data_IF_301026787456
#
_entry.id   IF_301026787456
#
_cell.length_a   1.000
_cell.length_b   1.000
_cell.length_c   1.000
_cell.angle_alpha   90.00
_cell.angle_beta   90.00
_cell.angle_gamma   90.00
#
_symmetry.space_group_name_H-M   'P 1'
#
loop_
_entity.id
_entity.type
_entity.pdbx_description
1 polymer ?
#
# COMPACT_ATOMS: atom_id res chain seq x y z
N UNK A 1 -16.08 -6.39 -36.47
CA UNK A 1 -15.74 -7.94 -35.62
C UNK A 1 -14.95 -7.05 -34.32
N UNK A 2 -15.66 -7.29 -33.58
CA UNK A 2 -15.76 -6.96 -31.98
C UNK A 2 -15.00 -7.92 -31.30
N UNK A 3 -13.79 -7.75 -30.99
CA UNK A 3 -12.89 -8.82 -29.71
C UNK A 3 -13.65 -9.01 -28.78
N UNK A 4 -13.06 -10.53 -28.74
CA UNK A 4 -14.56 -10.98 -27.46
C UNK A 4 -13.64 -11.35 -26.26
N UNK A 5 -12.63 -10.04 -25.42
CA UNK A 5 -12.50 -9.74 -24.70
C UNK A 5 -13.08 -8.93 -23.49
N UNK A 6 -14.02 -8.22 -24.35
CA UNK A 6 -14.90 -7.27 -23.36
C UNK A 6 -16.05 -8.05 -22.66
N UNK A 7 -16.55 -8.98 -22.72
CA UNK A 7 -17.79 -9.46 -21.93
C UNK A 7 -17.38 -10.15 -21.11
N UNK A 8 -15.79 -10.70 -20.16
CA UNK A 8 -15.32 -11.15 -19.31
C UNK A 8 -15.50 -10.08 -17.91
N UNK A 9 -15.87 -9.05 -17.86
CA UNK A 9 -15.51 -8.23 -17.29
C UNK A 9 -16.53 -7.68 -15.94
N UNK A 10 -17.42 -8.35 -16.34
CA UNK A 10 -19.02 -7.84 -15.50
C UNK A 10 -19.53 -8.79 -14.63
N UNK A 11 -18.93 -10.18 -14.57
CA UNK A 11 -19.39 -11.26 -13.56
C UNK A 11 -18.05 -11.37 -12.24
N UNK A 12 -16.76 -11.33 -12.27
CA UNK A 12 -15.53 -11.24 -11.78
C UNK A 12 -16.02 -10.75 -9.92
N UNK A 13 -17.04 -10.18 -9.70
CA UNK A 13 -16.90 -9.53 -8.29
C UNK A 13 -17.48 -10.61 -7.41
N UNK A 14 -17.06 -11.69 -7.42
CA UNK A 14 -17.70 -12.76 -6.56
C UNK A 14 -16.71 -14.22 -7.12
N UNK A 15 -16.02 -14.79 -6.95
CA UNK A 15 -15.37 -15.91 -7.15
C UNK A 15 -15.76 -17.19 -6.06
N UNK A 16 -16.36 -17.95 -6.18
CA UNK A 16 -16.87 -18.84 -5.35
C UNK A 16 -15.43 -20.25 -5.46
N UNK A 17 -14.91 -20.49 -4.27
CA UNK A 17 -13.89 -21.40 -4.39
C UNK A 17 -14.44 -22.64 -4.73
N UNK A 18 -13.99 -23.72 -4.81
CA UNK A 18 -14.30 -25.58 -4.98
C UNK A 18 -14.88 -25.68 -3.72
N UNK A 19 -15.22 -25.14 -2.42
CA UNK A 19 -16.91 -25.33 -1.52
C UNK A 19 -18.22 -24.52 -1.63
N UNK A 20 -18.20 -24.02 -2.66
CA UNK A 20 -19.14 -22.79 -2.83
C UNK A 20 -19.03 -21.70 -1.73
N UNK A 21 -18.08 -21.27 -1.23
CA UNK A 21 -17.39 -19.81 -0.68
C UNK A 21 -17.69 -18.83 -1.37
N UNK A 22 -18.05 -17.63 -1.17
CA UNK A 22 -18.22 -16.28 -2.29
C UNK A 22 -16.48 -15.80 -1.49
N UNK A 23 -15.41 -15.83 -2.63
CA UNK A 23 -14.06 -14.99 -2.34
C UNK A 23 -14.61 -13.62 -2.93
N UNK A 24 -14.99 -12.80 -1.87
CA UNK A 24 -14.10 -11.50 -2.23
C UNK A 24 -12.55 -10.50 -2.41
N UNK A 25 -12.83 -10.56 -3.52
CA UNK A 25 -11.50 -9.68 -4.08
C UNK A 25 -11.49 -8.64 -3.29
N UNK A 26 -10.21 -9.01 -2.47
CA UNK A 26 -10.03 -7.67 -0.91
C UNK A 26 -9.32 -6.57 -1.78
N UNK A 27 -8.92 -6.52 -3.09
CA UNK A 27 -8.88 -5.82 -3.78
C UNK A 27 -9.84 -4.48 -4.34
N UNK A 28 -9.66 -3.21 -4.66
CA UNK A 28 -10.96 -2.53 -4.44
C UNK A 28 -11.40 -2.19 -5.85
N UNK A 29 -12.90 -2.52 -6.03
CA UNK A 29 -13.18 -2.55 -7.63
C UNK A 29 -14.23 -1.40 -7.86
N UNK A 30 -13.74 -0.08 -8.16
CA UNK A 30 -15.08 0.90 -8.99
C UNK A 30 -16.24 0.50 -9.34
N UNK A 31 -17.10 1.61 -9.47
CA UNK A 31 -18.32 1.40 -10.10
C UNK A 31 -17.86 0.88 -11.58
N UNK A 32 -17.37 1.60 -12.63
CA UNK A 32 -16.63 1.33 -13.72
C UNK A 32 -15.81 -0.05 -13.96
N UNK A 33 -15.89 -0.65 -12.70
CA UNK A 33 -15.41 -2.24 -13.23
C UNK A 33 -13.90 -2.38 -13.10
N UNK A 34 -13.61 -1.61 -12.73
CA UNK A 34 -11.87 -0.75 -12.78
C UNK A 34 -11.41 -1.32 -11.61
N UNK A 35 -10.40 -1.58 -11.17
CA UNK A 35 -9.71 -2.37 -10.00
C UNK A 35 -8.61 -1.23 -9.84
N UNK A 36 -8.93 -1.04 -8.35
CA UNK A 36 -7.47 -0.30 -7.72
C UNK A 36 -6.21 -0.57 -7.85
N UNK A 37 -5.90 -1.67 -8.62
CA UNK A 37 -4.38 -2.30 -8.64
C UNK A 37 -3.99 -2.13 -9.83
N UNK A 38 -2.72 -2.53 -9.78
CA UNK A 38 -1.82 -2.77 -10.94
C UNK A 38 -0.23 -3.76 -10.58
N UNK A 39 -0.14 -4.48 -11.54
CA UNK A 39 0.92 -4.98 -11.47
C UNK A 39 2.13 -5.47 -12.60
N UNK A 40 3.72 -5.74 -12.30
CA UNK A 40 4.31 -5.94 -13.55
C UNK A 40 4.03 -7.81 -13.94
N UNK A 41 3.96 -7.34 -15.38
CA UNK A 41 4.29 -8.39 -16.15
C UNK A 41 3.11 -9.60 -16.03
N UNK A 42 3.29 -10.13 -14.67
CA UNK A 42 1.96 -11.22 -14.44
C UNK A 42 0.28 -10.83 -13.75
N UNK A 43 -0.49 -11.12 -14.24
CA UNK A 43 -2.18 -10.93 -13.82
C UNK A 43 -1.77 -11.70 -11.86
N UNK A 44 -2.06 -10.74 -11.27
CA UNK A 44 -2.52 -10.75 -9.68
C UNK A 44 -3.71 -10.34 -9.32
N UNK A 45 -4.24 -11.05 -8.08
CA UNK A 45 -5.71 -10.63 -7.52
C UNK A 45 -6.89 -11.44 -8.89
N UNK A 46 -6.91 -12.42 -9.02
CA UNK A 46 -7.80 -13.00 -10.28
C UNK A 46 -7.64 -12.17 -11.57
N UNK A 47 -6.63 -11.27 -11.59
CA UNK A 47 -6.45 -10.82 -13.16
C UNK A 47 -7.21 -9.74 -12.86
N UNK A 48 -7.08 -9.06 -11.52
CA UNK A 48 -8.08 -7.44 -11.65
C UNK A 48 -6.70 -6.69 -11.67
N UNK A 49 -6.90 -5.21 -12.02
CA UNK A 49 -6.58 -4.54 -12.10
C UNK A 49 -5.53 -4.24 -13.34
N UNK A 50 -4.78 -3.66 -13.68
CA UNK A 50 -4.09 -3.23 -14.59
C UNK A 50 -2.48 -3.95 -14.92
N UNK A 51 -2.24 -4.83 -15.85
CA UNK A 51 -1.19 -5.34 -16.03
C UNK A 51 -0.16 -4.56 -17.01
N UNK A 52 0.83 -4.16 -17.05
CA UNK A 52 2.37 -3.52 -17.30
C UNK A 52 3.11 -4.87 -17.82
N UNK A 53 4.14 -4.00 -18.53
CA UNK A 53 5.61 -5.29 -19.27
C UNK A 53 6.77 -4.79 -18.90
N UNK A 54 6.25 -3.25 -18.90
CA UNK A 54 7.68 -2.55 -18.49
C UNK A 54 8.29 -1.95 -17.44
N UNK A 55 9.38 -1.47 -16.79
CA UNK A 55 9.04 -0.75 -15.24
C UNK A 55 8.69 0.28 -15.57
N UNK A 56 8.09 1.30 -14.31
CA UNK A 56 7.24 2.43 -14.22
C UNK A 56 7.95 3.01 -13.60
N UNK A 57 7.54 4.35 -13.76
CA UNK A 57 7.69 4.90 -12.43
C UNK A 57 7.14 5.03 -11.52
N UNK A 58 7.45 5.68 -10.02
CA UNK A 58 6.07 5.72 -9.03
C UNK A 58 4.74 6.98 -9.10
N UNK A 59 5.06 7.81 -10.26
CA UNK A 59 3.88 8.63 -10.29
C UNK A 59 2.89 7.46 -11.59
N UNK A 60 3.63 6.62 -12.71
CA UNK A 60 2.74 5.88 -13.45
C UNK A 60 2.63 4.28 -12.53
N UNK A 61 3.47 4.10 -11.38
CA UNK A 61 2.73 3.16 -10.80
C UNK A 61 0.93 3.59 -10.08
N UNK A 62 1.59 4.84 -9.55
CA UNK A 62 0.29 5.06 -8.84
C UNK A 62 -0.97 5.52 -9.50
N UNK A 63 -0.60 5.72 -10.54
CA UNK A 63 -1.97 6.23 -11.74
C UNK A 63 -2.32 4.85 -12.34
N UNK A 64 -1.49 4.01 -12.94
CA UNK A 64 -2.06 2.97 -13.07
C UNK A 64 -2.56 1.70 -11.96
N UNK A 65 -2.54 2.13 -11.12
CA UNK A 65 -3.25 1.49 -9.82
C UNK A 65 -4.74 2.40 -9.36
N UNK A 66 -4.54 3.12 -9.90
CA UNK A 66 -5.76 4.43 -9.84
C UNK A 66 -5.77 5.16 -7.63
N UNK A 67 -4.39 5.52 -7.99
CA UNK A 67 -4.00 5.72 -6.55
C UNK A 67 -3.62 6.97 -6.25
N UNK A 68 -3.40 7.34 -7.83
CA UNK A 68 -3.20 9.06 -8.14
C UNK A 68 -4.00 9.92 -7.74
N UNK A 69 -3.78 11.41 -6.93
CA UNK A 69 -4.72 12.50 -7.32
C UNK A 69 -5.91 12.03 -6.19
N UNK A 70 -5.69 11.55 -5.31
CA UNK A 70 -6.78 11.31 -4.34
C UNK A 70 -7.13 12.02 -3.27
N UNK A 71 -6.37 13.47 -3.09
CA UNK A 71 -6.43 14.31 -2.12
C UNK A 71 -7.24 13.91 -0.82
N UNK A 72 -6.18 13.10 -0.02
CA UNK A 72 -7.19 12.36 1.17
C UNK A 72 -6.81 13.42 2.08
N UNK A 73 -8.08 14.27 3.10
CA UNK A 73 -8.40 14.76 3.66
C UNK A 73 -8.98 14.78 4.60
N UNK A 74 -9.01 15.19 6.03
CA UNK A 74 -10.42 14.80 7.16
C UNK A 74 -11.60 16.08 7.30
N UNK A 75 -12.87 15.33 7.25
CA UNK A 75 -13.66 16.17 7.33
C UNK A 75 -14.40 15.99 8.32
N UNK A 76 -14.74 17.47 9.09
CA UNK A 76 -15.60 17.05 10.40
C UNK A 76 -16.55 16.77 10.14
N UNK A 77 -17.02 15.30 10.96
CA UNK A 77 -18.64 14.57 10.61
C UNK A 77 -19.32 15.13 12.19
N UNK A 78 -20.72 15.56 11.54
CA UNK A 78 -21.37 16.07 12.10
C UNK A 78 -22.76 14.80 12.48
N UNK A 79 -23.08 15.06 13.33
CA UNK A 79 -24.01 13.31 13.81
C UNK A 79 -25.36 14.45 14.00
N UNK A 80 -25.71 15.69 13.76
CA UNK A 80 -27.03 16.01 13.61
C UNK A 80 -27.71 16.49 14.99
N UNK A 81 -28.95 16.70 14.95
CA UNK A 81 -29.27 17.55 16.36
C UNK A 81 -29.76 16.35 17.63
N UNK A 82 -29.10 16.85 18.81
CA UNK A 82 -29.19 15.80 19.62
C UNK A 82 -28.11 15.07 20.09
N UNK A 83 -26.69 15.17 19.11
CA UNK A 83 -25.64 14.32 19.55
C UNK A 83 -24.92 15.07 20.29
N UNK A 84 -24.17 14.90 20.85
CA UNK A 84 -22.83 15.56 22.14
C UNK A 84 -21.74 15.12 22.17
N UNK A 85 -20.73 15.01 21.30
CA UNK A 85 -19.71 14.65 21.90
C UNK A 85 -18.47 15.45 22.25
N UNK A 86 -17.66 14.95 23.52
CA UNK A 86 -17.00 16.11 24.16
C UNK A 86 -15.60 15.96 23.19
N UNK A 87 -15.29 15.26 22.14
CA UNK A 87 -14.27 15.36 21.05
C UNK A 87 -14.58 15.53 19.90
N UNK A 88 -14.07 16.14 18.74
CA UNK A 88 -14.66 15.87 17.34
C UNK A 88 -14.33 14.62 16.61
N UNK A 89 -15.18 14.22 16.00
CA UNK A 89 -14.60 12.94 14.92
C UNK A 89 -14.51 13.95 13.27
N UNK A 90 -13.83 12.89 12.77
CA UNK A 90 -13.32 13.36 11.08
C UNK A 90 -13.50 12.20 10.41
N UNK A 91 -14.57 12.66 9.76
CA UNK A 91 -14.02 11.52 8.31
C UNK A 91 -12.58 11.87 7.31
N UNK A 92 -12.28 10.51 7.18
CA UNK A 92 -10.91 10.93 6.27
C UNK A 92 -11.79 10.88 4.82
N UNK A 93 -12.05 11.41 4.04
CA UNK A 93 -12.24 11.41 2.48
C UNK A 93 -11.11 11.63 1.69
N UNK A 94 -11.53 11.11 0.35
CA UNK A 94 -10.75 11.31 -1.10
C UNK A 94 -11.36 11.66 -2.06
N UNK A 95 -10.99 12.18 -3.05
CA UNK A 95 -11.76 12.28 -4.09
C UNK A 95 -11.82 10.96 -5.17
N UNK A 96 -12.93 10.75 -5.58
CA UNK A 96 -13.22 9.60 -6.24
C UNK A 96 -12.30 9.00 -7.37
N UNK A 97 -11.29 8.23 -7.69
CA UNK A 97 -10.17 8.29 -8.51
C UNK A 97 -11.17 8.10 -9.87
N UNK A 98 -12.40 7.70 -10.43
CA UNK A 98 -12.64 7.49 -11.53
C UNK A 98 -13.90 7.84 -11.94
N UNK A 99 -14.91 8.56 -10.60
CA UNK A 99 -16.14 9.33 -10.87
C UNK A 99 -15.74 10.57 -10.66
N UNK A 100 -15.31 11.63 -11.08
CA UNK A 100 -15.16 13.08 -11.19
C UNK A 100 -16.01 13.78 -10.16
N UNK A 101 -15.45 14.68 -9.04
CA UNK A 101 -16.63 15.28 -8.10
C UNK A 101 -17.35 14.50 -6.97
N UNK A 102 -17.29 13.01 -7.28
CA UNK A 102 -17.76 12.61 -6.44
C UNK A 102 -16.55 12.05 -5.12
N UNK A 103 -17.15 12.00 -3.63
CA UNK A 103 -16.19 11.92 -3.18
C UNK A 103 -16.67 10.47 -1.82
N UNK A 104 -15.21 9.63 -1.54
CA UNK A 104 -15.39 8.35 -1.03
C UNK A 104 -14.97 8.60 0.53
N UNK A 105 -15.31 8.41 1.65
CA UNK A 105 -15.12 7.82 3.06
C UNK A 105 -14.52 6.89 3.02
N UNK A 106 -13.51 7.37 3.36
CA UNK A 106 -12.36 5.81 3.94
C UNK A 106 -12.01 5.53 5.11
N UNK A 107 -12.57 5.87 5.92
CA UNK A 107 -12.49 5.64 7.66
C UNK A 107 -13.11 6.92 8.78
N UNK A 108 -13.50 6.81 9.70
CA UNK A 108 -13.57 7.85 11.09
C UNK A 108 -12.61 8.08 11.72
N UNK A 109 -11.85 9.03 11.71
CA UNK A 109 -10.55 9.27 12.73
C UNK A 109 -11.32 10.34 13.92
N UNK A 110 -9.95 10.29 14.97
CA UNK A 110 -10.19 11.39 15.91
C UNK A 110 -8.88 12.69 15.42
N UNK A 111 -8.99 13.90 16.25
CA UNK A 111 -8.59 14.76 15.91
C UNK A 111 -6.70 14.83 15.99
N UNK A 112 -5.91 13.86 16.38
CA UNK A 112 -4.74 13.65 16.82
C UNK A 112 -4.70 12.62 15.25
N UNK A 113 -5.22 12.10 14.26
CA UNK A 113 -4.66 12.04 12.87
C UNK A 113 -4.27 12.48 11.86
N UNK A 114 -2.78 12.07 11.80
CA UNK A 114 -2.95 13.08 10.31
C UNK A 114 -3.08 12.45 8.94
N UNK A 115 -2.89 12.90 7.77
CA UNK A 115 -2.96 12.32 6.66
C UNK A 115 -2.18 12.21 6.24
N UNK A 116 -1.82 10.91 5.53
CA UNK A 116 -0.85 10.53 4.57
C UNK A 116 -0.96 10.24 3.13
N UNK A 117 -0.55 11.24 2.38
CA UNK A 117 -1.13 10.84 0.66
C UNK A 117 -0.48 9.71 0.30
N UNK A 118 -0.96 8.92 -0.78
CA UNK A 118 -0.53 7.56 -1.18
C UNK A 118 1.63 8.29 -2.58
N UNK A 119 0.35 9.32 -2.36
CA UNK A 119 2.29 9.69 -3.44
C UNK A 119 3.60 9.99 -2.43
N UNK A 120 3.67 10.61 -1.45
CA UNK A 120 4.31 10.44 -0.12
C UNK A 120 4.15 9.13 0.49
N UNK A 121 3.70 8.13 0.20
CA UNK A 121 3.80 7.03 0.75
C UNK A 121 4.77 6.39 0.15
N UNK A 122 4.37 6.23 -1.70
CA UNK A 122 5.67 6.18 -2.42
C UNK A 122 6.73 6.80 -2.40
N UNK A 123 6.83 8.26 -2.69
CA UNK A 123 7.81 8.15 -2.73
C UNK A 123 8.53 8.13 -1.39
N UNK A 124 8.30 7.74 -0.44
CA UNK A 124 8.80 7.31 0.56
C UNK A 124 9.72 6.14 0.41
N UNK A 125 8.82 5.32 -0.11
CA UNK A 125 9.34 3.86 -0.23
C UNK A 125 10.61 4.39 -1.65
N UNK A 126 10.99 4.40 -2.85
CA UNK A 126 11.64 5.42 -3.57
C UNK A 126 12.87 5.66 -2.89
N UNK A 127 12.80 6.99 -2.18
CA UNK A 127 13.79 7.07 -1.02
C UNK A 127 14.16 6.06 -0.33
N UNK A 128 13.96 4.91 -0.21
CA UNK A 128 14.38 3.78 0.75
C UNK A 128 15.82 3.23 -0.05
N UNK A 129 15.22 3.23 -1.51
CA UNK A 129 16.18 2.49 -2.54
C UNK A 129 16.87 3.60 -3.29
N UNK A 130 18.04 2.74 -3.19
CA UNK A 130 18.81 3.55 -4.85
C UNK A 130 18.44 2.87 -5.80
N UNK A 131 18.28 1.53 -5.95
CA UNK A 131 17.24 1.11 -7.20
C UNK A 131 16.70 0.05 -7.08
N UNK A 132 15.34 0.37 -7.25
CA UNK A 132 14.10 -0.36 -7.00
C UNK A 132 12.91 -0.35 -8.18
N UNK A 133 12.35 -1.61 -8.76
CA UNK A 133 11.59 -1.73 -9.36
C UNK A 133 10.05 -2.07 -8.79
N UNK A 134 8.85 -1.09 -9.53
CA UNK A 134 7.64 -1.40 -9.02
C UNK A 134 6.87 -2.98 -9.40
N UNK A 135 6.85 -3.66 -8.22
CA UNK A 135 6.14 -4.73 -8.95
C UNK A 135 4.72 -4.97 -8.73
N UNK A 136 4.46 -4.58 -7.56
CA UNK A 136 2.91 -4.40 -7.58
C UNK A 136 2.21 -3.17 -6.97
N UNK A 137 1.09 -2.49 -7.09
CA UNK A 137 0.17 -1.71 -6.02
C UNK A 137 -1.35 -1.21 -6.28
N UNK A 138 -1.94 -1.40 -5.22
CA UNK A 138 -3.41 -1.45 -4.83
C UNK A 138 -3.33 -0.82 -3.39
N UNK A 139 -5.17 -0.54 -3.80
CA UNK A 139 -5.71 -0.77 -2.28
C UNK A 139 -6.77 -1.65 -2.39
N UNK A 140 -7.26 -1.93 -0.80
CA UNK A 140 -8.08 -2.70 -0.54
C UNK A 140 -8.80 -2.21 0.70
N UNK A 141 -10.00 -3.08 0.87
CA UNK A 141 -10.70 -2.15 2.05
C UNK A 141 -11.72 -1.31 1.48
N UNK A 142 -11.77 -0.92 -0.02
CA UNK A 142 -12.82 0.30 -0.32
C UNK A 142 -11.43 1.49 0.22
N UNK A 143 -10.46 1.74 -0.22
CA UNK A 143 -9.68 2.44 -0.36
C UNK A 143 -9.11 2.65 1.07
N UNK A 144 -9.58 2.06 1.93
CA UNK A 144 -8.82 2.59 3.21
C UNK A 144 -7.90 1.63 3.56
N UNK A 145 -7.07 1.07 2.90
CA UNK A 145 -5.87 0.38 3.29
C UNK A 145 -5.20 0.62 1.93
N UNK A 146 -3.78 1.19 1.66
CA UNK A 146 -3.01 1.21 0.62
C UNK A 146 -1.65 0.18 0.57
N UNK A 147 -0.64 -0.30 -0.57
CA UNK A 147 -0.04 -1.03 0.00
C UNK A 147 0.70 -1.02 -1.79
N UNK A 148 2.26 -1.26 -1.19
CA UNK A 148 2.86 -1.18 -2.67
C UNK A 148 4.24 -2.23 -2.45
N UNK A 149 4.97 -2.82 -3.75
CA UNK A 149 6.02 -3.63 -3.80
C UNK A 149 6.74 -3.31 -4.72
N UNK A 150 8.28 -3.20 -4.04
CA UNK A 150 9.32 -3.20 -5.21
C UNK A 150 10.13 -4.25 -5.26
N UNK A 151 10.81 -4.49 -6.58
CA UNK A 151 11.47 -5.75 -6.46
C UNK A 151 13.16 -4.93 -6.06
N UNK A 152 13.91 -5.56 -5.20
CA UNK A 152 15.00 -5.36 -4.79
C UNK A 152 15.82 -6.05 -5.66
N UNK A 153 16.91 -5.42 -6.14
CA UNK A 153 17.93 -5.91 -7.01
C UNK A 153 19.25 -7.35 -6.37
N UNK A 154 18.50 -7.50 -4.75
CA UNK A 154 19.24 -8.44 -4.29
C UNK A 154 18.85 -9.97 -4.24
N UNK A 155 19.14 -10.73 -4.81
CA UNK A 155 19.12 -12.05 -4.41
C UNK A 155 19.38 -12.74 -3.64
N UNK A 156 19.01 -13.49 -2.72
CA UNK A 156 19.63 -14.17 -1.82
C UNK A 156 19.68 -15.43 -2.10
N UNK A 157 20.55 -16.40 -1.86
CA UNK A 157 20.76 -17.98 -2.37
C UNK A 157 20.52 -18.62 -1.01
N UNK A 158 19.61 -19.34 -0.84
CA UNK A 158 19.01 -19.91 0.11
C UNK A 158 19.76 -21.35 -0.03
N UNK A 159 20.88 -22.43 0.69
CA UNK A 159 21.56 -22.91 0.97
C UNK A 159 22.08 -23.22 -0.57
N UNK A 160 23.77 -22.27 -0.27
CA UNK A 160 24.31 -22.36 -1.75
C UNK A 160 25.21 -23.52 -2.07
N UNK A 161 25.35 -24.65 -1.04
CA UNK A 161 26.07 -25.89 -0.90
C UNK A 161 25.03 -27.01 -1.48
N UNK A 162 23.45 -26.57 -1.38
CA UNK A 162 21.99 -28.03 -1.86
C UNK A 162 21.92 -27.32 -2.93
N UNK A 163 20.76 -27.14 -3.06
CA UNK A 163 20.12 -26.64 -4.37
C UNK A 163 19.81 -25.26 -5.12
N UNK A 164 20.85 -24.32 -4.32
CA UNK A 164 20.80 -23.21 -4.21
C UNK A 164 19.73 -22.44 -4.70
N UNK A 165 18.74 -22.40 -4.40
CA UNK A 165 17.00 -21.94 -4.56
C UNK A 165 17.78 -20.34 -4.44
N UNK A 166 17.31 -19.86 -5.14
CA UNK A 166 17.29 -17.93 -5.33
C UNK A 166 16.27 -17.36 -5.27
N UNK A 167 16.09 -16.78 -3.98
CA UNK A 167 14.76 -16.02 -3.36
C UNK A 167 15.28 -14.14 -3.95
N UNK A 168 14.01 -13.74 -4.37
CA UNK A 168 13.68 -12.48 -4.60
C UNK A 168 13.57 -12.00 -3.34
N UNK A 169 13.98 -10.60 -3.38
CA UNK A 169 13.21 -10.09 -1.52
C UNK A 169 12.69 -8.71 -2.17
N UNK A 170 11.93 -8.07 -1.44
CA UNK A 170 11.04 -6.74 -1.89
C UNK A 170 11.05 -6.12 -0.96
N UNK A 171 10.62 -4.91 -0.73
CA UNK A 171 10.54 -3.75 0.06
C UNK A 171 8.88 -3.56 -0.20
N UNK A 172 7.86 -4.19 0.60
CA UNK A 172 6.63 -3.52 0.92
C UNK A 172 6.53 -2.45 1.70
N UNK A 173 6.01 -1.89 1.00
CA UNK A 173 5.45 -0.63 1.59
C UNK A 173 3.91 -0.54 1.91
N UNK A 174 3.09 0.01 3.40
CA UNK A 174 1.62 -0.20 3.56
C UNK A 174 1.24 0.96 4.29
N UNK A 175 0.26 1.87 3.79
CA UNK A 175 -0.73 2.92 4.87
C UNK A 175 -2.32 2.42 4.71
N UNK A 176 -2.80 3.11 5.86
CA UNK A 176 -3.72 3.23 5.87
C UNK A 176 -4.63 4.73 6.36
N UNK A 177 -6.00 4.96 5.75
CA UNK A 177 -6.09 6.31 5.87
C UNK A 177 -7.49 5.94 6.83
N UNK A 178 -8.02 4.89 7.33
CA UNK A 178 -9.08 4.67 8.34
C UNK A 178 -7.77 4.68 9.87
N UNK A 179 -6.98 4.83 9.93
CA UNK A 179 -5.98 4.66 11.52
C UNK A 179 -5.87 3.15 11.62
N UNK A 180 -6.52 2.26 11.13
CA UNK A 180 -6.25 1.00 11.40
C UNK A 180 -4.99 -0.13 11.09
N UNK A 181 -3.77 1.01 10.65
CA UNK A 181 -2.68 0.56 10.62
C UNK A 181 -1.74 1.75 10.40
N UNK A 182 -0.55 1.61 10.73
CA UNK A 182 0.88 2.51 10.71
C UNK A 182 1.20 2.75 9.34
N UNK A 183 1.75 3.51 8.82
CA UNK A 183 2.44 3.95 7.88
C UNK A 183 3.70 2.73 8.04
N UNK A 184 3.69 1.78 7.05
CA UNK A 184 5.54 0.78 7.00
C UNK A 184 5.69 1.00 6.39
N UNK A 185 7.25 -0.05 6.85
CA UNK A 185 8.09 -0.38 5.08
C UNK A 185 8.43 -1.88 6.09
N UNK A 186 8.64 -2.61 4.99
CA UNK A 186 9.23 -3.86 5.43
C UNK A 186 9.85 -5.05 3.99
N UNK A 187 10.68 -5.68 4.37
CA UNK A 187 11.46 -6.37 3.26
C UNK A 187 11.20 -7.57 3.43
N UNK A 188 10.47 -8.41 2.77
CA UNK A 188 9.84 -9.79 2.80
C UNK A 188 10.05 -10.30 1.31
N UNK A 189 10.11 -12.08 1.47
CA UNK A 189 10.84 -12.41 -0.26
C UNK A 189 9.34 -12.79 -0.51
N UNK A 190 8.05 -12.29 -0.20
CA UNK A 190 6.59 -12.81 -0.49
C UNK A 190 6.26 -11.67 -1.29
N UNK A 191 6.24 -12.00 -2.95
CA UNK A 191 5.83 -11.47 -3.32
C UNK A 191 4.15 -11.37 -3.29
N UNK A 192 3.61 -9.78 -3.75
CA UNK A 192 2.50 -9.15 -3.28
C UNK A 192 1.45 -9.73 -4.32
N UNK A 193 0.87 -10.96 -4.25
CA UNK A 193 0.06 -10.87 -5.75
C UNK A 193 -2.17 -10.74 -5.46
N UNK A 194 -2.08 -11.61 -4.20
CA UNK A 194 -3.36 -11.97 -3.31
C UNK A 194 -3.34 -10.85 -2.13
N UNK A 195 -4.55 -10.77 -1.34
CA UNK A 195 -5.18 -10.43 -0.15
C UNK A 195 -4.07 -11.61 0.75
N UNK A 196 -3.72 -13.33 0.79
CA UNK A 196 -2.79 -14.13 1.47
C UNK A 196 -1.73 -13.78 1.58
N UNK A 197 -0.99 -13.40 0.35
CA UNK A 197 0.54 -12.92 -0.29
C UNK A 197 0.42 -11.43 0.92
N UNK A 198 -0.32 -10.29 0.67
CA UNK A 198 -0.12 -9.18 1.25
C UNK A 198 -0.03 -9.77 3.13
N UNK A 199 -1.13 -10.30 3.48
CA UNK A 199 -1.08 -10.48 4.95
C UNK A 199 0.10 -11.28 5.12
N UNK A 200 0.51 -12.11 4.81
CA UNK A 200 1.80 -13.22 4.72
C UNK A 200 3.65 -12.22 4.54
N UNK A 201 3.40 -11.16 3.90
CA UNK A 201 4.14 -10.22 3.52
C UNK A 201 4.31 -8.80 4.92
N UNK A 202 2.87 -8.75 5.50
CA UNK A 202 2.79 -8.03 6.27
C UNK A 202 2.67 -9.15 7.99
N UNK A 203 2.55 -9.99 8.26
CA UNK A 203 2.99 -10.49 9.28
C UNK A 203 4.16 -11.43 9.83
N UNK A 204 4.70 -11.89 8.45
CA UNK A 204 5.94 -12.47 8.58
C UNK A 204 7.27 -12.29 8.04
N UNK A 205 7.47 -10.65 8.25
CA UNK A 205 8.53 -9.12 8.14
C UNK A 205 8.81 -9.31 9.54
N UNK A 206 10.29 -10.05 9.39
CA UNK A 206 11.20 -10.17 10.89
C UNK A 206 11.67 -8.52 11.28
N UNK A 207 11.81 -7.45 10.06
CA UNK A 207 12.03 -5.84 10.03
C UNK A 207 11.23 -4.96 9.45
N UNK A 208 10.24 -4.52 10.37
CA UNK A 208 9.07 -3.76 9.88
C UNK A 208 9.47 -2.02 10.20
N UNK A 209 9.61 -1.29 9.56
CA UNK A 209 9.64 0.07 9.93
C UNK A 209 8.28 0.56 9.48
N UNK A 210 8.07 1.33 11.04
CA UNK A 210 6.51 2.02 11.25
C UNK A 210 6.32 3.86 12.02
N UNK A 211 5.84 3.97 10.92
CA UNK A 211 5.28 5.22 11.43
C UNK A 211 4.00 5.17 11.93
N UNK A 212 3.63 6.00 12.53
CA UNK A 212 2.16 6.73 13.27
C UNK A 212 2.02 7.20 12.66
N UNK A 213 0.58 7.68 12.14
CA UNK A 213 -0.34 8.59 11.65
C UNK A 213 -0.43 9.95 12.76
N UNK A 214 0.57 10.67 12.71
CA UNK A 214 0.86 11.92 13.76
C UNK A 214 1.74 13.20 13.20
N UNK A 215 1.57 14.41 13.51
CA UNK A 215 1.94 15.47 12.91
C UNK A 215 3.26 15.37 12.79
N UNK A 216 3.90 14.30 13.26
CA UNK A 216 5.44 13.57 13.34
C UNK A 216 5.93 13.40 12.64
N UNK A 217 4.90 12.52 11.73
CA UNK A 217 5.06 11.75 10.92
C UNK A 217 5.71 11.88 9.20
N UNK A 218 5.60 13.19 8.82
CA UNK A 218 6.00 14.18 7.71
C UNK A 218 7.56 14.23 8.13
N UNK A 219 7.93 14.51 9.63
CA UNK A 219 9.28 15.00 10.09
C UNK A 219 10.10 13.82 10.09
N UNK A 220 9.51 12.53 10.38
CA UNK A 220 10.18 11.19 10.35
C UNK A 220 10.10 10.69 9.04
N UNK A 221 9.65 10.75 8.14
CA UNK A 221 9.99 10.35 6.75
C UNK A 221 10.85 11.32 5.91
N UNK A 222 10.62 12.49 6.44
CA UNK A 222 11.86 13.47 5.91
C UNK A 222 13.12 13.36 6.29
N UNK A 223 13.36 13.08 7.67
CA UNK A 223 14.62 12.67 8.13
C UNK A 223 15.25 11.16 7.77
N UNK A 224 14.64 9.85 7.92
CA UNK A 224 14.57 9.01 7.02
C UNK A 224 15.32 8.85 5.79
N UNK A 225 14.68 10.24 4.40
CA UNK A 225 15.05 10.43 3.40
C UNK A 225 16.66 10.83 3.37
N UNK A 226 16.68 11.77 4.34
CA UNK A 226 18.03 12.80 4.10
C UNK A 226 19.33 11.62 5.01
N UNK A 227 18.97 10.62 6.22
CA UNK A 227 19.93 9.77 6.45
C UNK A 227 20.26 8.33 5.45
N UNK A 228 19.20 8.71 4.20
CA UNK A 228 19.76 8.20 3.30
C UNK A 228 20.40 8.28 1.93
N UNK A 229 19.95 9.48 1.91
CA UNK A 229 20.40 10.13 0.93
C UNK A 229 22.17 10.91 1.38
N UNK A 230 22.40 10.91 2.77
CA UNK A 230 24.01 10.89 3.38
C UNK A 230 24.80 9.16 3.14
N UNK A 231 24.09 8.50 2.35
CA UNK A 231 24.91 7.18 2.41
C UNK A 231 24.32 6.23 3.78
N UNK A 232 24.04 6.88 4.31
CA UNK A 232 23.41 5.18 5.28
C UNK A 232 22.17 4.82 4.96
N UNK A 233 22.24 4.03 4.24
CA UNK A 233 22.21 2.58 3.83
C UNK A 233 21.70 2.19 5.14
N UNK A 234 20.37 1.84 5.06
CA UNK A 234 19.53 1.42 6.84
C UNK A 234 20.20 -0.38 6.17
N UNK A 235 21.33 -1.21 6.70
CA UNK A 235 21.34 -2.05 6.52
C UNK A 235 20.35 -2.98 6.99
N UNK A 236 20.16 -4.35 6.55
CA UNK A 236 18.74 -5.29 6.47
C UNK A 236 19.08 -5.56 7.97
N UNK A 237 20.58 -5.35 8.99
CA UNK A 237 20.97 -5.89 10.13
C UNK A 237 20.45 -4.42 10.76
N UNK A 238 20.22 -3.41 10.39
CA UNK A 238 20.12 -2.40 11.36
C UNK A 238 18.42 -1.92 11.45
N UNK A 239 17.57 -2.51 10.90
CA UNK A 239 15.81 -2.54 10.94
C UNK A 239 16.04 -3.52 12.29
N UNK A 240 16.04 -2.59 13.36
CA UNK A 240 15.74 -3.45 14.60
C UNK A 240 14.11 -4.17 14.81
N UNK A 241 13.80 -5.16 14.90
CA UNK A 241 12.42 -5.19 15.93
C UNK A 241 12.20 -4.01 17.42
N UNK A 242 10.94 -3.55 16.75
CA UNK A 242 9.57 -2.33 17.58
C UNK A 242 11.07 -2.36 19.47
N UNK A 243 11.11 -0.83 18.90
CA UNK A 243 11.66 -0.04 20.17
C UNK A 243 13.54 0.92 20.08
N UNK A 244 13.70 0.52 19.34
CA UNK A 244 15.38 1.50 19.30
C UNK A 244 15.69 2.51 18.22
N UNK A 245 14.54 2.51 17.45
CA UNK A 245 14.32 4.15 16.32
C UNK A 245 13.47 5.22 16.94
N UNK A 246 13.51 4.95 18.21
CA UNK A 246 12.57 6.15 19.13
C UNK A 246 13.81 7.06 19.57
N UNK A 247 15.13 6.17 19.92
CA UNK A 247 15.95 6.67 20.78
C UNK A 247 17.18 7.45 19.81
N UNK A 248 17.11 7.18 18.75
CA UNK A 248 18.37 7.93 17.79
C UNK A 248 17.40 8.94 17.27
N UNK A 249 16.56 9.00 16.86
CA UNK A 249 15.77 10.24 16.70
C UNK A 249 14.67 11.26 17.92
N UNK A 250 15.38 11.06 18.79
CA UNK A 250 14.57 11.74 20.31
C UNK A 250 15.34 12.61 20.91
N UNK A 251 16.67 12.96 20.71
CA UNK A 251 17.51 13.90 21.14
C UNK A 251 16.71 15.12 20.55
#
# INVERSE_FOLDING_TARGET
>A
MTSPLYERTLELSSWTNERGRKMVAAVEVFENGEAGFASLREPAWHGLGTVFSEPVSTDEMLRLAHMDNWNVRMEQVNFGTGYVSKRPYFATVRDNPVNAGQKDVLGVVRERYTTYQNEQLFAFADGLLAEGRWETAGSIKNGSVVFGSLALERETVLDPTGVADVVKSYLMVASSHDGSAAISATVTPVRVVCQNTLNMALAGAKQTYKIRHTQKAEGRVAAAREAQKAGYVIPPSDIQPQGVLTEALGG
#
